data_IF_749961536035
#
_entry.id   IF_749961536035
#
_cell.length_a   1.000
_cell.length_b   1.000
_cell.length_c   1.000
_cell.angle_alpha   90.00
_cell.angle_beta   90.00
_cell.angle_gamma   90.00
#
_symmetry.space_group_name_H-M   'P 1'
#
loop_
_entity.id
_entity.type
_entity.pdbx_description
1 polymer ?
#
# COMPACT_ATOMS: atom_id res chain seq x y z
N UNK A 1 20.73 -61.80 24.54
CA UNK A 1 19.87 -60.82 25.20
C UNK A 1 20.45 -59.10 24.75
N UNK A 2 21.61 -58.94 25.30
CA UNK A 2 22.11 -57.61 24.76
C UNK A 2 21.89 -57.08 23.34
N UNK A 3 22.41 -58.11 22.23
CA UNK A 3 22.49 -57.97 20.58
C UNK A 3 20.65 -57.42 20.31
N UNK A 4 19.67 -57.86 20.94
CA UNK A 4 18.33 -57.87 20.64
C UNK A 4 17.59 -56.84 21.33
N UNK A 5 18.26 -56.24 22.14
CA UNK A 5 18.11 -55.02 22.85
C UNK A 5 18.09 -53.69 22.20
N UNK A 6 19.41 -53.99 21.57
CA UNK A 6 19.74 -53.11 20.70
C UNK A 6 19.36 -52.88 19.19
N UNK A 7 18.81 -53.47 18.46
CA UNK A 7 18.03 -53.35 17.75
C UNK A 7 16.65 -53.53 17.51
N UNK A 8 15.52 -53.09 18.99
CA UNK A 8 14.31 -52.87 19.46
C UNK A 8 14.67 -51.45 20.00
N UNK A 9 15.95 -50.89 20.07
CA UNK A 9 15.82 -49.54 20.95
C UNK A 9 16.11 -48.66 19.24
N UNK A 10 17.12 -48.96 17.68
CA UNK A 10 16.90 -48.27 17.28
C UNK A 10 15.67 -48.30 16.34
N UNK A 11 14.81 -49.12 16.43
CA UNK A 11 13.42 -49.48 15.68
C UNK A 11 12.48 -48.45 16.04
N UNK A 12 12.66 -48.30 17.20
CA UNK A 12 11.50 -47.04 18.20
C UNK A 12 12.24 -46.04 17.78
N UNK A 13 13.46 -45.64 17.10
CA UNK A 13 13.59 -44.34 17.54
C UNK A 13 13.54 -43.59 15.86
N UNK A 14 13.22 -44.31 14.73
CA UNK A 14 12.94 -44.71 13.58
C UNK A 14 11.54 -44.42 13.44
N UNK A 15 10.77 -44.90 14.13
CA UNK A 15 9.49 -44.69 13.88
C UNK A 15 8.82 -43.05 14.41
N UNK A 16 9.68 -42.51 15.34
CA UNK A 16 9.12 -41.05 15.50
C UNK A 16 9.46 -40.00 14.83
N UNK A 17 10.75 -40.42 13.71
CA UNK A 17 10.84 -39.78 12.90
C UNK A 17 9.51 -39.49 11.46
N UNK A 18 9.02 -40.76 11.55
CA UNK A 18 7.92 -40.45 10.47
C UNK A 18 6.19 -39.86 10.35
N UNK A 19 6.26 -39.13 12.05
CA UNK A 19 5.46 -38.60 12.19
C UNK A 19 5.64 -37.16 11.78
N UNK A 20 4.58 -37.41 10.43
CA UNK A 20 4.58 -35.86 10.00
C UNK A 20 4.17 -34.95 11.09
N UNK A 21 5.31 -34.08 10.78
CA UNK A 21 5.04 -32.91 12.02
C UNK A 21 4.21 -32.29 11.55
N UNK A 22 2.26 -32.68 11.54
CA UNK A 22 1.59 -31.10 11.39
C UNK A 22 1.94 -30.14 11.27
N UNK A 23 2.63 -29.52 11.03
CA UNK A 23 2.74 -28.13 10.74
C UNK A 23 0.87 -27.60 10.81
N UNK A 24 0.88 -26.87 12.08
CA UNK A 24 -0.50 -26.25 11.93
C UNK A 24 0.07 -25.33 10.87
N UNK A 25 -0.64 -24.93 10.20
CA UNK A 25 -0.63 -24.11 9.28
C UNK A 25 -1.77 -23.06 10.27
N UNK A 26 -0.64 -22.35 10.96
CA UNK A 26 -2.10 -20.96 11.83
C UNK A 26 -2.28 -20.62 11.19
N UNK A 27 -4.14 -21.39 10.92
CA UNK A 27 -4.72 -20.65 9.66
C UNK A 27 -5.00 -18.88 10.43
N UNK A 28 -4.17 -18.24 9.42
CA UNK A 28 -4.52 -16.99 9.73
C UNK A 28 -6.09 -16.82 10.28
N UNK A 29 -6.84 -16.31 11.67
CA UNK A 29 -7.67 -15.84 11.11
C UNK A 29 -8.39 -14.48 10.07
N UNK A 30 -9.24 -14.68 8.84
CA UNK A 30 -9.16 -13.86 8.07
C UNK A 30 -10.16 -12.58 8.30
N UNK A 31 -10.94 -13.53 9.19
CA UNK A 31 -12.15 -12.38 10.03
C UNK A 31 -11.77 -11.88 11.71
N UNK A 32 -12.08 -10.67 11.65
CA UNK A 32 -11.34 -9.68 12.82
C UNK A 32 -11.66 -8.19 12.47
N UNK A 33 -10.99 -6.89 13.32
CA UNK A 33 -11.43 -5.99 13.12
C UNK A 33 -9.95 -5.44 12.28
N UNK A 34 -8.38 -6.04 12.54
CA UNK A 34 -7.43 -6.08 11.51
C UNK A 34 -7.42 -6.39 9.96
N UNK A 35 -8.18 -7.20 9.61
CA UNK A 35 -8.26 -7.08 8.26
C UNK A 35 -9.66 -6.83 7.48
N UNK A 36 -10.66 -6.48 8.49
CA UNK A 36 -10.99 -5.86 8.08
C UNK A 36 -10.76 -4.20 7.74
N UNK A 37 -9.91 -3.83 8.55
CA UNK A 37 -9.35 -2.08 8.50
C UNK A 37 -8.40 -2.06 7.32
N UNK A 38 -7.56 -3.32 7.34
CA UNK A 38 -6.71 -3.50 6.21
C UNK A 38 -7.48 -3.46 4.44
N UNK A 39 -8.89 -4.03 4.45
CA UNK A 39 -9.22 -4.44 3.46
C UNK A 39 -10.11 -2.70 3.13
N UNK A 40 -10.78 -2.33 4.51
CA UNK A 40 -10.96 -0.68 4.33
C UNK A 40 -10.15 -0.10 3.70
N UNK A 41 -8.61 0.16 3.88
CA UNK A 41 -7.50 0.94 3.77
C UNK A 41 -7.29 0.50 2.06
N UNK A 42 -7.75 -0.29 1.85
CA UNK A 42 -7.19 -1.10 0.47
C UNK A 42 -8.36 -0.09 -0.02
N UNK A 43 -9.22 -0.64 -0.08
CA UNK A 43 -10.60 0.13 -0.90
C UNK A 43 -10.39 1.70 -1.10
N UNK A 44 -10.18 2.17 -0.26
CA UNK A 44 -9.95 3.83 -0.15
C UNK A 44 -9.37 4.35 -0.70
N UNK A 45 -7.99 3.71 -0.59
CA UNK A 45 -6.52 4.14 -1.17
C UNK A 45 -6.45 3.44 -2.95
N UNK A 46 -7.14 2.07 -3.28
CA UNK A 46 -7.13 1.92 -4.42
C UNK A 46 -8.50 3.46 -5.51
N UNK A 47 -9.71 3.51 -4.84
CA UNK A 47 -10.74 4.24 -5.21
C UNK A 47 -9.56 5.98 -5.10
N UNK A 48 -9.10 6.20 -4.33
CA UNK A 48 -7.87 7.21 -4.32
C UNK A 48 -7.32 7.62 -5.93
N UNK A 49 -6.92 6.39 -6.09
CA UNK A 49 -5.67 6.17 -7.70
C UNK A 49 -6.56 6.26 -8.61
N UNK A 50 -7.78 5.96 -9.14
CA UNK A 50 -9.00 5.71 -9.70
C UNK A 50 -9.25 7.35 -9.74
N UNK A 51 -9.69 7.98 -8.24
CA UNK A 51 -10.08 9.28 -8.40
C UNK A 51 -9.55 9.94 -9.10
N UNK A 52 -8.12 10.17 -8.58
CA UNK A 52 -6.98 11.32 -9.19
C UNK A 52 -6.63 11.13 -10.83
N UNK A 53 -6.51 9.79 -11.08
CA UNK A 53 -6.76 10.19 -12.61
C UNK A 53 -7.60 10.60 -13.66
N UNK A 54 -8.83 10.21 -13.11
CA UNK A 54 -10.11 10.36 -13.51
C UNK A 54 -9.62 12.72 -13.02
N UNK A 55 -9.67 12.85 -12.31
CA UNK A 55 -9.76 14.29 -12.11
C UNK A 55 -8.30 14.65 -12.68
N UNK A 56 -7.33 14.44 -12.88
CA UNK A 56 -6.17 14.80 -14.27
C UNK A 56 -7.00 14.74 -15.59
N UNK A 57 -7.04 13.66 -15.62
CA UNK A 57 -7.62 13.90 -17.58
C UNK A 57 -8.64 14.88 -17.45
N UNK A 58 -9.47 14.94 -16.60
CA UNK A 58 -10.82 16.13 -16.52
C UNK A 58 -10.20 17.31 -16.51
N UNK A 59 -9.60 17.72 -15.76
CA UNK A 59 -8.58 18.83 -15.47
C UNK A 59 -7.81 19.37 -16.55
N UNK A 60 -7.10 18.38 -17.30
CA UNK A 60 -6.58 18.70 -18.61
C UNK A 60 -7.11 18.94 -19.98
N UNK A 61 -8.44 18.36 -19.65
CA UNK A 61 -9.46 18.09 -20.84
C UNK A 61 -10.30 19.66 -20.92
N UNK A 62 -10.42 20.48 -19.43
CA UNK A 62 -11.18 21.43 -19.36
C UNK A 62 -12.23 20.97 -19.16
N UNK A 63 -13.09 19.38 -18.57
CA UNK A 63 -14.08 19.03 -18.66
C UNK A 63 -14.95 20.30 -17.71
N UNK A 64 -16.38 20.11 -18.15
CA UNK A 64 -17.45 20.95 -17.01
C UNK A 64 -17.70 20.28 -16.00
N UNK A 65 -17.41 18.50 -15.89
CA UNK A 65 -17.70 17.66 -14.37
C UNK A 65 -16.49 17.92 -13.94
N UNK A 66 -15.24 18.60 -14.06
CA UNK A 66 -13.94 18.69 -13.21
C UNK A 66 -14.52 18.66 -11.80
N UNK A 67 -15.33 19.65 -11.56
CA UNK A 67 -14.92 19.85 -10.32
C UNK A 67 -16.29 18.93 -9.26
N UNK A 68 -16.85 18.19 -10.04
CA UNK A 68 -17.33 16.96 -9.49
C UNK A 68 -16.29 15.81 -9.37
N UNK A 69 -15.52 15.32 -10.15
CA UNK A 69 -14.13 14.55 -9.94
C UNK A 69 -13.65 15.17 -8.68
N UNK A 70 -13.19 16.24 -8.36
CA UNK A 70 -12.76 16.66 -7.77
C UNK A 70 -13.07 16.99 -6.24
N UNK A 71 -14.35 17.10 -6.19
CA UNK A 71 -15.17 16.65 -5.36
C UNK A 71 -15.43 15.56 -4.36
N UNK A 72 -15.29 14.36 -5.56
CA UNK A 72 -15.17 13.02 -5.35
C UNK A 72 -13.69 12.60 -4.41
N UNK A 73 -12.85 13.05 -4.86
CA UNK A 73 -11.30 12.92 -4.16
C UNK A 73 -11.25 13.37 -3.16
N UNK A 74 -11.72 14.63 -3.04
CA UNK A 74 -11.67 15.38 -1.37
C UNK A 74 -12.64 14.97 -0.61
N UNK A 75 -13.60 14.07 -0.87
CA UNK A 75 -14.84 12.80 -0.13
C UNK A 75 -13.31 11.83 0.45
N UNK A 76 -13.21 11.34 -0.92
CA UNK A 76 -12.12 9.98 -0.23
C UNK A 76 -10.76 10.63 0.33
N UNK A 77 -10.55 11.44 0.41
CA UNK A 77 -9.17 12.75 0.82
C UNK A 77 -9.68 12.39 2.94
N UNK A 78 -10.84 13.32 3.15
CA UNK A 78 -11.76 13.02 4.05
C UNK A 78 -11.82 11.52 5.32
N UNK A 79 -12.30 10.70 3.89
CA UNK A 79 -12.65 9.08 4.53
C UNK A 79 -11.59 8.56 4.99
N UNK A 80 -9.93 8.92 4.09
CA UNK A 80 -9.17 8.23 4.38
C UNK A 80 -8.35 8.77 5.85
N UNK A 81 -8.86 10.19 6.02
CA UNK A 81 -8.14 10.87 7.58
C UNK A 81 -8.87 10.20 8.60
N UNK A 82 -10.10 9.97 8.20
CA UNK A 82 -11.19 9.07 9.20
C UNK A 82 -10.54 7.91 9.59
N UNK A 83 -10.04 7.39 8.69
CA UNK A 83 -9.75 5.80 8.71
C UNK A 83 -8.12 6.12 9.12
N UNK A 84 -6.95 6.75 9.70
CA UNK A 84 -6.10 7.14 10.12
C UNK A 84 -6.57 7.50 11.47
N UNK A 85 -7.65 8.32 11.51
CA UNK A 85 -7.88 8.92 12.53
C UNK A 85 -8.40 7.47 13.99
N UNK A 86 -9.43 7.18 13.17
CA UNK A 86 -9.45 5.59 13.89
C UNK A 86 -8.60 4.57 14.47
N UNK A 87 -7.42 4.76 14.15
CA UNK A 87 -6.01 4.19 14.42
C UNK A 87 -5.16 4.43 14.90
N UNK A 88 -4.86 6.18 14.87
CA UNK A 88 -3.76 6.74 15.38
C UNK A 88 -4.14 8.04 16.34
N UNK A 89 -5.62 8.27 16.25
CA UNK A 89 -6.52 9.36 17.31
C UNK A 89 -6.38 10.22 16.32
N UNK A 90 -7.12 11.15 16.92
CA UNK A 90 -8.13 12.17 15.91
C UNK A 90 -6.79 13.24 15.45
N UNK A 91 -5.85 13.62 16.42
CA UNK A 91 -4.63 14.72 15.96
C UNK A 91 -3.57 13.90 14.71
N UNK A 92 -3.63 12.37 14.79
CA UNK A 92 -2.96 11.78 13.78
C UNK A 92 -3.31 11.90 12.32
N UNK A 93 -5.43 12.26 11.97
CA UNK A 93 -5.95 12.57 11.17
C UNK A 93 -6.00 13.81 10.83
N UNK A 94 -5.87 14.50 11.90
CA UNK A 94 -5.76 15.89 11.35
C UNK A 94 -4.59 16.66 10.90
N UNK A 95 -3.16 15.95 11.07
CA UNK A 95 -2.26 16.17 11.06
C UNK A 95 -1.68 15.60 9.70
N UNK A 96 -2.53 13.98 9.09
CA UNK A 96 -2.18 13.75 7.90
C UNK A 96 -2.84 14.08 6.73
N UNK A 97 -4.24 15.14 6.54
CA UNK A 97 -5.15 15.46 6.24
C UNK A 97 -4.75 16.32 5.02
N UNK A 98 -3.40 17.41 5.48
CA UNK A 98 -2.92 18.27 5.09
C UNK A 98 -1.55 18.04 4.19
N UNK A 99 -1.04 16.98 4.66
CA UNK A 99 0.13 16.11 3.93
C UNK A 99 -0.73 15.59 2.84
N UNK A 100 -1.34 14.55 2.45
CA UNK A 100 -1.89 14.05 1.84
C UNK A 100 -2.95 14.82 1.09
N UNK A 101 -3.33 15.50 1.41
CA UNK A 101 -3.97 17.09 0.28
C UNK A 101 -2.89 17.56 -0.40
N UNK A 102 -1.78 17.55 0.06
CA UNK A 102 -0.60 18.49 -1.13
C UNK A 102 -0.18 17.63 -1.96
N UNK A 103 0.07 16.49 -1.95
CA UNK A 103 0.37 15.92 -3.49
C UNK A 103 -1.20 15.81 -4.23
N UNK A 104 -2.48 15.74 -4.12
CA UNK A 104 -3.20 16.21 -5.04
C UNK A 104 -3.55 17.46 -5.76
N UNK A 105 -2.80 18.22 -5.55
CA UNK A 105 -2.32 19.88 -5.04
C UNK A 105 -1.12 19.66 -6.74
N UNK A 106 -0.31 19.11 -5.83
CA UNK A 106 1.04 18.90 -6.96
C UNK A 106 0.96 18.30 -8.20
N UNK A 107 -0.18 17.05 -8.77
CA UNK A 107 -0.47 16.65 -9.42
C UNK A 107 -1.32 17.89 -10.54
N UNK A 108 -2.54 18.17 -9.65
CA UNK A 108 -3.14 19.65 -10.43
C UNK A 108 -2.13 20.18 -11.22
N UNK A 109 -1.01 20.95 -10.34
CA UNK A 109 -0.16 21.76 -11.02
C UNK A 109 0.34 21.45 -12.15
N UNK A 110 1.14 19.82 -11.91
CA UNK A 110 1.58 19.02 -13.31
C UNK A 110 0.70 19.11 -14.42
N UNK A 111 -0.38 18.93 -14.34
CA UNK A 111 -1.51 19.18 -15.35
C UNK A 111 -1.69 20.00 -15.72
N UNK A 112 -1.52 21.13 -15.04
CA UNK A 112 -1.88 22.75 -15.61
C UNK A 112 -0.80 22.73 -16.32
N UNK A 113 0.57 22.72 -16.00
CA UNK A 113 1.78 22.73 -16.80
C UNK A 113 1.73 21.86 -17.33
N UNK A 114 1.17 20.98 -18.21
CA UNK A 114 1.55 20.48 -19.32
C UNK A 114 0.40 20.80 -20.05
N UNK A 115 -0.78 20.92 -19.78
CA UNK A 115 -1.82 21.81 -20.97
C UNK A 115 -1.13 23.28 -21.80
N UNK A 116 -0.40 23.83 -20.05
CA UNK A 116 0.49 25.16 -20.89
C UNK A 116 1.80 24.70 -21.56
N UNK A 117 2.35 23.56 -21.68
CA UNK A 117 3.38 23.14 -22.23
C UNK A 117 4.71 23.94 -21.44
N UNK A 118 4.26 23.88 -20.37
CA UNK A 118 5.34 24.49 -19.08
C UNK A 118 6.03 23.37 -18.44
N UNK A 119 7.02 23.31 -19.58
CA UNK A 119 8.04 22.42 -18.24
C UNK A 119 8.85 22.00 -17.43
N UNK A 120 9.05 23.70 -17.13
CA UNK A 120 9.87 23.80 -15.75
C UNK A 120 8.75 24.05 -14.54
N UNK A 121 7.57 24.34 -15.23
CA UNK A 121 6.29 23.70 -14.08
C UNK A 121 6.03 22.24 -14.25
N UNK A 122 6.13 21.61 -15.13
CA UNK A 122 6.05 20.25 -14.67
C UNK A 122 7.47 19.20 -13.78
N UNK A 123 8.41 20.01 -14.28
CA UNK A 123 10.07 19.66 -13.32
C UNK A 123 9.38 19.80 -11.72
N UNK A 124 8.98 21.25 -11.48
CA UNK A 124 8.74 22.08 -10.36
C UNK A 124 8.05 21.02 -9.70
N UNK A 125 6.25 20.61 -10.34
CA UNK A 125 5.64 19.92 -9.47
C UNK A 125 5.91 18.08 -9.37
N UNK A 126 7.13 17.54 -10.10
CA UNK A 126 7.67 16.29 -9.79
C UNK A 126 8.55 16.11 -8.64
N UNK A 127 9.71 17.49 -8.61
CA UNK A 127 10.04 18.01 -7.36
C UNK A 127 9.24 17.74 -5.99
N UNK A 128 7.96 18.88 -5.86
CA UNK A 128 6.82 18.60 -5.10
C UNK A 128 6.59 17.30 -4.56
N UNK A 129 6.43 16.41 -5.71
CA UNK A 129 5.71 15.48 -5.41
C UNK A 129 6.88 14.44 -4.63
N UNK A 130 7.97 14.57 -5.38
CA UNK A 130 9.15 13.70 -4.60
C UNK A 130 9.58 14.43 -3.24
N UNK A 131 9.28 15.59 -2.37
CA UNK A 131 9.17 16.25 -1.44
C UNK A 131 8.35 15.47 -0.71
N UNK A 132 7.19 15.41 -1.33
CA UNK A 132 6.18 14.94 -0.43
C UNK A 132 6.11 13.81 0.20
N UNK A 133 6.38 12.87 -0.98
CA UNK A 133 6.75 11.37 -0.63
C UNK A 133 7.68 11.03 0.78
N UNK A 134 8.85 11.91 1.00
CA UNK A 134 9.50 11.91 2.16
C UNK A 134 8.40 12.25 3.49
N UNK A 135 7.91 13.35 3.21
CA UNK A 135 6.75 13.81 4.45
C UNK A 135 6.03 12.71 4.74
N UNK A 136 5.44 12.18 3.27
CA UNK A 136 4.29 10.97 3.91
C UNK A 136 4.84 10.07 4.43
N UNK A 137 6.24 9.61 4.18
CA UNK A 137 6.60 8.97 4.98
C UNK A 137 7.39 8.50 6.19
N UNK A 138 7.74 9.77 6.17
CA UNK A 138 8.06 10.19 7.89
C UNK A 138 6.37 10.25 8.86
N UNK A 139 5.67 10.41 8.29
CA UNK A 139 4.28 10.35 9.01
C UNK A 139 4.20 9.38 9.95
N UNK A 140 4.36 8.38 9.00
CA UNK A 140 3.79 6.73 9.33
C UNK A 140 4.98 6.47 9.83
N UNK A 141 6.66 6.38 9.76
CA UNK A 141 7.29 5.94 10.13
C UNK A 141 7.21 6.51 11.40
N UNK A 142 6.82 7.95 11.80
CA UNK A 142 6.64 8.29 13.47
C UNK A 142 6.03 7.81 13.99
N UNK A 143 4.85 7.28 13.71
CA UNK A 143 3.62 6.26 13.62
C UNK A 143 4.00 5.12 14.53
N UNK A 144 4.81 4.42 13.48
CA UNK A 144 5.23 3.15 14.20
C UNK A 144 6.68 3.10 13.10
N UNK A 145 7.45 3.10 14.36
CA UNK A 145 9.20 3.49 13.85
C UNK A 145 9.67 1.45 13.74
N UNK A 146 8.67 0.84 14.40
CA UNK A 146 9.42 -0.56 14.30
C UNK A 146 9.04 -1.10 13.12
N UNK A 147 8.14 -0.70 12.15
CA UNK A 147 7.24 -1.67 10.99
C UNK A 147 7.71 -1.29 10.07
N UNK A 148 7.93 0.58 10.14
CA UNK A 148 7.58 1.02 8.80
C UNK A 148 9.03 2.28 8.80
N UNK A 149 10.31 1.83 7.88
CA UNK A 149 11.20 2.11 7.53
C UNK A 149 10.72 3.27 6.34
N UNK A 150 11.42 4.73 6.51
CA UNK A 150 10.84 5.83 5.40
C UNK A 150 11.09 5.60 4.24
N UNK A 151 12.93 5.26 4.32
CA UNK A 151 12.84 4.69 2.59
C UNK A 151 12.08 3.67 2.14
N UNK A 152 11.75 2.95 1.96
CA UNK A 152 11.05 1.96 1.82
C UNK A 152 9.58 2.27 1.75
N UNK A 153 8.84 3.31 2.82
CA UNK A 153 7.10 3.67 2.63
C UNK A 153 7.77 4.96 1.59
N UNK A 154 9.05 5.78 1.25
CA UNK A 154 8.89 6.72 0.10
C UNK A 154 9.40 5.53 -0.73
N UNK A 155 9.80 4.92 -1.69
CA UNK A 155 10.17 4.20 -2.56
C UNK A 155 8.65 3.59 -2.95
N UNK A 156 7.79 3.07 -2.28
CA UNK A 156 6.43 2.67 -2.72
C UNK A 156 5.60 4.03 -2.81
N UNK A 157 5.77 4.93 -2.17
CA UNK A 157 5.07 6.02 -2.67
C UNK A 157 5.52 6.80 -4.15
N UNK A 158 6.69 6.42 -4.45
CA UNK A 158 6.97 7.13 -5.07
C UNK A 158 6.77 6.35 -6.76
N UNK A 159 6.68 4.65 -6.55
CA UNK A 159 6.27 3.97 -7.41
C UNK A 159 4.77 4.89 -7.57
N UNK A 160 4.07 4.37 -6.81
CA UNK A 160 2.44 5.32 -6.87
C UNK A 160 2.37 6.37 -7.74
N UNK A 161 3.24 7.26 -7.19
CA UNK A 161 3.52 8.57 -8.07
C UNK A 161 3.62 8.32 -9.52
N UNK A 162 4.43 7.51 -9.81
CA UNK A 162 4.88 7.21 -10.99
C UNK A 162 4.28 6.74 -11.85
N UNK A 163 3.35 5.64 -11.40
CA UNK A 163 1.65 5.02 -12.20
C UNK A 163 0.97 6.31 -12.14
N UNK A 164 0.69 6.91 -11.14
CA UNK A 164 -0.35 7.99 -12.05
C UNK A 164 -0.19 8.97 -13.17
N UNK A 165 1.17 9.39 -12.90
CA UNK A 165 2.00 10.26 -14.04
C UNK A 165 2.19 9.24 -15.42
N UNK A 166 2.82 7.99 -15.33
CA UNK A 166 2.08 7.81 -16.38
C UNK A 166 0.85 7.18 -17.36
N UNK A 167 0.06 6.90 -16.18
CA UNK A 167 -1.07 7.00 -16.84
C UNK A 167 -1.86 8.60 -17.40
N UNK A 168 -1.54 9.51 -16.96
CA UNK A 168 -2.07 10.61 -17.40
C UNK A 168 -1.27 10.79 -18.46
N UNK A 169 0.30 10.47 -18.84
CA UNK A 169 0.82 11.26 -19.77
C UNK A 169 0.52 10.03 -21.08
N UNK A 170 0.15 9.11 -20.88
CA UNK A 170 -0.45 8.12 -22.05
C UNK A 170 -1.65 8.70 -22.40
N UNK A 171 -2.17 8.99 -21.18
CA UNK A 171 -3.64 9.49 -21.65
C UNK A 171 -3.47 10.90 -22.22
N UNK A 172 -2.34 12.25 -22.40
CA UNK A 172 -2.34 12.89 -22.87
C UNK A 172 -1.77 13.25 -24.32
N UNK A 173 -1.09 11.39 -24.26
CA UNK A 173 -0.41 11.37 -25.87
C UNK A 173 -1.53 10.28 -26.79
N UNK A 174 -2.59 10.31 -26.00
CA UNK A 174 -3.88 9.15 -26.55
C UNK A 174 -3.54 7.64 -26.82
N UNK A 175 -2.44 6.98 -25.98
CA UNK A 175 -2.25 5.99 -26.01
C UNK A 175 -3.61 5.36 -24.26
N UNK A 176 -4.32 5.11 -25.10
CA UNK A 176 -5.46 4.90 -24.09
C UNK A 176 -5.37 3.17 -23.61
N UNK A 177 -4.36 2.53 -24.31
CA UNK A 177 -4.32 1.45 -23.62
C UNK A 177 -2.90 1.09 -22.73
N UNK A 178 -1.94 2.00 -22.96
CA UNK A 178 -1.17 2.12 -21.98
C UNK A 178 -2.16 3.16 -20.73
N UNK A 179 -2.54 3.96 -20.88
CA UNK A 179 -3.05 4.85 -19.85
C UNK A 179 -4.11 3.78 -19.02
N UNK A 180 -5.25 2.76 -19.55
CA UNK A 180 -5.86 1.84 -18.93
C UNK A 180 -4.94 1.16 -17.92
N UNK A 181 -4.09 0.60 -18.81
CA UNK A 181 -2.74 -0.36 -18.03
C UNK A 181 -2.14 0.14 -16.42
N UNK A 182 -1.76 1.47 -16.57
CA UNK A 182 -1.24 2.48 -15.89
C UNK A 182 -1.91 2.89 -14.96
N UNK A 183 -3.45 2.84 -14.99
CA UNK A 183 -4.72 3.42 -14.04
C UNK A 183 -4.40 1.89 -13.33
N UNK A 184 -4.54 0.53 -13.96
CA UNK A 184 -4.60 -0.48 -13.09
C UNK A 184 -3.79 -1.00 -12.70
N UNK A 185 -2.33 -0.47 -12.96
CA UNK A 185 -1.41 -0.74 -11.78
C UNK A 185 -1.11 0.28 -10.88
N UNK A 186 -1.55 1.59 -10.87
CA UNK A 186 -2.18 2.22 -9.78
C UNK A 186 -3.37 1.75 -8.91
N UNK A 187 -4.11 1.26 -9.05
CA UNK A 187 -5.13 0.63 -8.47
C UNK A 187 -5.04 -0.74 -7.96
N UNK A 188 -4.78 -1.45 -8.20
CA UNK A 188 -4.06 -2.80 -8.08
C UNK A 188 -3.29 -3.31 -6.83
N UNK A 189 -2.47 -2.31 -6.48
CA UNK A 189 -2.06 -3.04 -5.19
C UNK A 189 -2.42 -2.72 -3.88
N UNK A 190 -3.45 -2.17 -4.40
CA UNK A 190 -4.52 -1.91 -2.88
C UNK A 190 -6.17 -2.84 -2.39
N UNK A 191 -6.29 -3.25 -3.75
CA UNK A 191 -7.72 -4.08 -3.24
C UNK A 191 -7.54 -5.26 -3.96
N UNK A 192 -6.48 -5.75 -4.21
CA UNK A 192 -6.52 -7.21 -5.09
C UNK A 192 -5.64 -8.11 -4.07
N UNK A 193 -5.42 -7.89 -2.17
CA UNK A 193 -4.72 -8.58 -1.40
C UNK A 193 -5.79 -8.70 -0.31
N UNK A 194 -6.85 -8.64 -0.39
CA UNK A 194 -8.07 -8.59 0.47
C UNK A 194 -9.33 -10.12 0.52
N UNK A 195 -8.37 -10.62 -0.72
CA UNK A 195 -9.19 -11.71 -0.73
C UNK A 195 -7.88 -13.29 -1.43
N UNK A 196 -6.70 -12.86 -0.92
CA UNK A 196 -5.51 -13.93 -1.20
C UNK A 196 -4.40 -14.04 -0.66
N UNK A 197 -4.98 -13.90 0.79
CA UNK A 197 -3.65 -14.23 1.37
C UNK A 197 -3.23 -15.90 2.10
N UNK A 198 -3.08 -16.37 0.60
CA UNK A 198 -2.25 -17.54 0.17
C UNK A 198 -1.23 -17.44 -0.14
N UNK A 199 0.08 -17.06 0.33
CA UNK A 199 1.10 -16.91 0.02
C UNK A 199 1.54 -16.79 -2.02
N UNK A 200 2.10 -15.60 -1.93
CA UNK A 200 3.16 -15.30 -3.14
C UNK A 200 3.74 -14.66 -3.63
N UNK A 201 4.72 -14.84 -2.43
CA UNK A 201 6.06 -13.92 -2.80
C UNK A 201 6.94 -14.10 -3.76
N UNK A 202 7.67 -12.94 -4.60
CA UNK A 202 8.19 -13.41 -5.33
C UNK A 202 9.48 -13.79 -4.69
N UNK A 203 10.45 -14.56 -4.91
CA UNK A 203 11.57 -15.10 -4.10
C UNK A 203 11.97 -15.37 -3.07
N UNK A 204 12.97 -15.89 -2.59
CA UNK A 204 12.98 -16.83 -1.15
C UNK A 204 14.19 -15.55 -0.57
N UNK A 205 13.54 -14.68 0.36
CA UNK A 205 14.43 -13.99 1.63
C UNK A 205 14.11 -15.59 2.40
N UNK A 206 15.91 -15.62 3.01
CA UNK A 206 15.60 -16.12 4.14
C UNK A 206 15.66 -15.61 5.37
N UNK A 207 14.58 -16.64 6.20
CA UNK A 207 13.99 -16.23 7.28
C UNK A 207 15.12 -16.71 8.15
N UNK A 208 16.21 -15.77 8.58
CA UNK A 208 16.50 -15.48 10.23
C UNK A 208 15.99 -14.62 11.11
N UNK A 209 14.88 -14.16 11.47
CA UNK A 209 14.76 -13.81 12.89
C UNK A 209 14.01 -15.02 13.56
N UNK A 210 14.26 -15.65 14.63
CA UNK A 210 13.44 -16.68 15.52
C UNK A 210 12.36 -16.02 16.53
N UNK A 211 11.04 -16.68 16.14
CA UNK A 211 9.90 -16.43 16.62
C UNK A 211 10.48 -16.33 18.00
N UNK A 212 10.44 -15.84 18.84
CA UNK A 212 10.07 -15.53 20.62
C UNK A 212 9.00 -15.64 21.02
N UNK A 213 8.04 -15.92 21.45
CA UNK A 213 6.72 -16.22 22.17
C UNK A 213 5.96 -15.12 23.07
N UNK A 214 5.14 -15.09 22.96
CA UNK A 214 4.43 -14.07 24.23
C UNK A 214 4.80 -13.59 25.15
N UNK A 215 4.59 -12.12 24.78
CA UNK A 215 4.21 -11.30 26.43
C UNK A 215 3.12 -10.47 25.76
N UNK A 216 2.20 -10.74 25.76
CA UNK A 216 0.36 -9.85 26.24
C UNK A 216 -0.76 -10.37 26.41
N UNK A 217 -0.03 -11.37 27.63
CA UNK A 217 -1.91 -11.69 28.38
C UNK A 217 -1.24 -11.31 29.90
N UNK A 218 -2.50 -10.36 30.05
CA UNK A 218 -2.39 -9.85 31.64
C UNK A 218 -1.52 -8.78 32.15
N UNK A 219 -1.99 -7.69 31.97
CA UNK A 219 -2.38 -6.84 33.11
C UNK A 219 -3.65 -5.81 32.65
#
# INVERSE_FOLDING_TARGET
MKKLQSKLAVLMLCLSLFVPVLASAHEVDTKGAAPDLQAALGELLGEHALLAVIAMQKGYDGAADFNNAAAALGKNTDDLSAAIASVYGSAAGEAFKPIWSSHIGYFVDYVKATAAKDEAGRQKAVAELDAYRMKQAEFFHNANPAYFETAALADGLNMHINHLLDAFNSYVNKDYTAAYKDTRTAYAPYVHDSQSTGLRHPGPVPCQIPCRNNVFAGN
#
